data_IF_611003421298
#
_entry.id   IF_611003421298
#
_cell.length_a   1.000
_cell.length_b   1.000
_cell.length_c   1.000
_cell.angle_alpha   90.00
_cell.angle_beta   90.00
_cell.angle_gamma   90.00
#
_symmetry.space_group_name_H-M   'P 1'
#
loop_
_entity.id
_entity.type
_entity.pdbx_description
1 polymer ?
#
# COMPACT_ATOMS: atom_id res chain seq x y z
N UNK A 1 4.21 -0.51 4.16
CA UNK A 1 4.06 -2.14 5.13
C UNK A 1 4.20 -2.48 6.21
N UNK A 2 5.79 -1.72 6.70
CA UNK A 2 5.98 -2.52 8.11
C UNK A 2 5.02 -1.26 8.77
N UNK A 3 5.37 0.24 8.81
CA UNK A 3 5.11 0.87 9.19
C UNK A 3 3.22 0.57 9.68
N UNK A 4 2.66 -0.15 8.73
CA UNK A 4 0.85 0.02 8.83
C UNK A 4 0.81 -1.30 9.31
N UNK A 5 1.85 -1.95 9.07
CA UNK A 5 1.89 -3.61 10.27
C UNK A 5 1.64 -2.77 11.71
N UNK A 6 2.77 -2.13 12.39
CA UNK A 6 2.98 -1.93 13.58
C UNK A 6 1.95 -0.74 14.04
N UNK A 7 1.14 0.01 12.98
CA UNK A 7 -0.01 0.69 13.36
C UNK A 7 -1.27 0.38 14.01
N UNK A 8 -1.60 -0.99 13.16
CA UNK A 8 -3.04 -1.54 13.05
C UNK A 8 -3.24 -2.01 13.88
N UNK A 9 -2.25 -2.73 15.18
CA UNK A 9 -2.84 -3.07 16.51
C UNK A 9 -3.72 -2.15 17.28
N UNK A 10 -2.57 -1.08 17.76
CA UNK A 10 -2.80 0.33 17.89
C UNK A 10 -4.71 1.02 17.74
N UNK A 11 -4.29 0.76 15.95
CA UNK A 11 -5.85 1.78 15.16
C UNK A 11 -7.15 1.04 15.55
N UNK A 12 -6.94 -0.36 15.98
CA UNK A 12 -8.25 -1.39 16.32
C UNK A 12 -8.80 -1.21 17.40
N UNK A 13 -7.93 -1.07 18.31
CA UNK A 13 -8.11 -1.28 19.71
C UNK A 13 -8.96 0.71 20.12
N UNK A 14 -7.87 1.57 19.50
CA UNK A 14 -8.10 2.86 19.96
C UNK A 14 -9.90 3.12 19.10
N UNK A 15 -9.80 2.54 18.22
CA UNK A 15 -10.63 2.56 16.92
C UNK A 15 -12.41 2.36 17.04
N UNK A 16 -11.87 0.61 16.76
CA UNK A 16 -13.18 0.04 17.50
C UNK A 16 -13.34 -0.88 18.31
N UNK A 17 -12.04 -0.51 19.47
CA UNK A 17 -12.51 -1.00 21.14
C UNK A 17 -12.09 -2.22 21.06
N UNK A 18 -11.64 -3.09 20.06
CA UNK A 18 -11.04 -4.25 20.23
C UNK A 18 -10.07 -4.91 21.34
N UNK A 19 -10.65 -5.89 22.10
CA UNK A 19 -9.32 -6.17 23.22
C UNK A 19 -7.92 -6.34 22.68
N UNK A 20 -6.94 -6.40 22.75
CA UNK A 20 -5.14 -6.72 22.22
C UNK A 20 -5.07 -8.16 21.36
N UNK A 21 -5.53 -8.70 22.21
CA UNK A 21 -5.21 -10.03 21.19
C UNK A 21 -6.02 -10.18 19.57
N UNK A 22 -7.43 -9.55 19.94
CA UNK A 22 -8.10 -9.57 19.01
C UNK A 22 -7.80 -8.57 17.46
N UNK A 23 -7.07 -7.47 18.08
CA UNK A 23 -6.51 -6.25 17.25
C UNK A 23 -5.18 -6.68 17.03
N UNK A 24 -4.88 -8.10 17.44
CA UNK A 24 -3.01 -7.97 17.14
C UNK A 24 -3.66 -9.27 16.60
N UNK A 25 -4.80 -10.20 16.30
CA UNK A 25 -4.85 -11.16 15.39
C UNK A 25 -5.33 -10.34 13.97
N UNK A 26 -6.11 -9.39 14.04
CA UNK A 26 -6.39 -8.69 13.03
C UNK A 26 -5.69 -7.99 12.40
N UNK A 27 -4.41 -7.74 12.77
CA UNK A 27 -3.22 -7.11 12.56
C UNK A 27 -2.53 -8.26 11.70
N UNK A 28 -2.20 -9.13 12.21
CA UNK A 28 -1.62 -10.58 11.66
C UNK A 28 -2.54 -10.73 10.17
N UNK A 29 -3.63 -10.44 10.02
CA UNK A 29 -4.47 -10.71 8.59
C UNK A 29 -3.67 -10.07 7.51
N UNK A 30 -3.29 -8.77 8.06
CA UNK A 30 -2.40 -7.56 7.29
C UNK A 30 -0.91 -8.27 6.59
N UNK A 31 0.21 -8.73 7.79
CA UNK A 31 1.13 -9.43 7.57
C UNK A 31 1.06 -10.62 6.99
N UNK A 32 -0.18 -11.69 6.98
CA UNK A 32 0.01 -13.00 6.53
C UNK A 32 0.35 -12.90 4.59
N UNK A 33 -0.49 -11.99 4.36
CA UNK A 33 -0.09 -11.90 3.08
C UNK A 33 1.45 -11.36 2.25
N UNK A 34 1.73 -10.67 3.20
CA UNK A 34 3.52 -10.18 2.93
C UNK A 34 4.42 -11.50 2.99
N UNK A 35 4.25 -12.58 3.59
CA UNK A 35 5.05 -13.28 3.34
C UNK A 35 5.07 -14.82 2.50
N UNK A 36 3.14 -14.93 2.09
CA UNK A 36 2.86 -15.84 1.30
C UNK A 36 2.76 -15.91 -0.02
N UNK A 37 2.10 -14.65 -0.32
CA UNK A 37 1.96 -14.02 -1.51
C UNK A 37 2.73 -13.43 -2.19
N UNK A 38 4.12 -13.19 -1.44
CA UNK A 38 5.38 -12.72 -2.11
C UNK A 38 5.70 -13.39 -3.51
N UNK A 39 5.82 -14.88 -3.30
CA UNK A 39 6.36 -15.83 -4.46
C UNK A 39 4.83 -15.66 -5.72
N UNK A 40 3.71 -15.23 -5.18
CA UNK A 40 3.03 -15.24 -6.42
C UNK A 40 3.14 -13.66 -7.26
N UNK A 41 3.50 -12.81 -6.39
CA UNK A 41 3.91 -11.10 -6.71
C UNK A 41 5.35 -11.58 -7.64
N UNK A 42 5.97 -12.67 -7.47
CA UNK A 42 6.94 -12.59 -8.04
C UNK A 42 7.06 -13.03 -9.93
N UNK A 43 6.15 -14.48 -9.46
CA UNK A 43 5.78 -14.65 -10.50
C UNK A 43 4.63 -13.93 -11.45
N UNK A 44 3.65 -12.98 -10.94
CA UNK A 44 2.95 -11.93 -11.67
C UNK A 44 3.67 -11.19 -12.17
N UNK A 45 5.29 -10.75 -11.96
CA UNK A 45 5.72 -10.16 -12.07
C UNK A 45 6.89 -10.15 -13.48
N UNK A 46 6.95 -11.78 -12.99
CA UNK A 46 7.75 -12.95 -14.79
C UNK A 46 6.73 -12.89 -15.73
N UNK A 47 5.33 -12.80 -15.82
CA UNK A 47 4.61 -12.83 -17.11
C UNK A 47 4.17 -11.93 -17.10
N UNK A 48 4.03 -10.58 -16.55
CA UNK A 48 2.79 -9.25 -16.89
C UNK A 48 3.92 -8.01 -16.92
N UNK A 49 5.62 -8.32 -16.98
CA UNK A 49 6.58 -7.74 -16.20
C UNK A 49 6.69 -6.72 -14.65
N UNK A 50 7.38 -6.83 -14.57
CA UNK A 50 7.50 -6.03 -13.20
C UNK A 50 6.87 -4.35 -13.19
N UNK A 51 7.18 -3.60 -14.36
CA UNK A 51 6.91 -2.21 -13.92
C UNK A 51 5.27 -2.06 -14.30
N UNK A 52 4.52 -2.99 -14.93
CA UNK A 52 3.38 -3.31 -15.31
C UNK A 52 2.73 -3.48 -13.29
N UNK A 53 3.38 -4.57 -13.05
CA UNK A 53 2.87 -4.80 -11.85
C UNK A 53 2.65 -4.24 -10.47
N UNK A 54 3.82 -3.22 -11.03
CA UNK A 54 3.96 -1.88 -9.92
C UNK A 54 2.80 -0.95 -9.94
N UNK A 55 2.69 -0.82 -10.99
CA UNK A 55 2.07 0.52 -11.45
C UNK A 55 0.60 -0.16 -11.15
N UNK A 56 -0.06 -1.01 -11.29
CA UNK A 56 -1.15 -1.79 -10.90
C UNK A 56 -1.69 -1.86 -9.52
N UNK A 57 -0.52 -2.45 -8.67
CA UNK A 57 -0.52 -2.53 -7.61
C UNK A 57 -0.01 -1.27 -6.71
N UNK A 58 0.18 -0.24 -7.04
CA UNK A 58 0.27 1.34 -6.91
C UNK A 58 -1.45 2.01 -6.72
N UNK A 59 -2.32 1.34 -7.97
CA UNK A 59 -3.19 2.09 -8.18
C UNK A 59 -4.38 1.53 -7.15
N UNK A 60 -4.12 0.26 -7.08
CA UNK A 60 -4.98 -0.50 -6.07
C UNK A 60 -5.05 0.25 -4.78
N UNK A 61 -3.86 0.01 -4.04
CA UNK A 61 -3.42 0.71 -2.80
C UNK A 61 -3.97 2.07 -2.64
N UNK A 62 -3.60 3.00 -3.76
CA UNK A 62 -4.47 3.89 -3.31
C UNK A 62 -5.62 4.11 -3.43
N UNK A 63 -6.62 3.65 -4.40
CA UNK A 63 -8.20 3.25 -4.22
C UNK A 63 -8.54 3.03 -2.59
N UNK A 64 -7.53 1.66 -2.04
CA UNK A 64 -8.11 1.41 -1.23
C UNK A 64 -7.51 2.26 0.15
N UNK A 65 -6.64 2.94 0.13
CA UNK A 65 -6.06 3.94 1.02
C UNK A 65 -6.67 5.01 1.28
N UNK A 66 -7.58 5.62 -0.29
CA UNK A 66 -8.62 6.45 0.05
C UNK A 66 -9.45 6.51 0.56
N UNK A 67 -10.31 5.19 0.67
CA UNK A 67 -11.51 4.47 1.13
C UNK A 67 -10.58 4.53 3.10
N UNK A 68 -9.75 3.91 3.27
CA UNK A 68 -9.23 3.63 4.58
C UNK A 68 -9.22 4.89 4.97
N UNK A 69 -8.67 6.66 4.67
CA UNK A 69 -8.40 7.45 5.04
C UNK A 69 -10.01 8.23 5.26
N UNK A 70 -11.12 8.02 5.26
CA UNK A 70 -12.11 8.14 5.32
C UNK A 70 -12.32 7.88 7.39
N UNK A 71 -12.12 9.56 7.81
CA UNK A 71 -12.83 9.46 9.11
C UNK A 71 -14.13 8.92 9.54
N UNK A 72 -14.27 8.19 10.67
CA UNK A 72 -15.60 8.36 11.05
C UNK A 72 -16.27 9.49 12.06
N UNK A 73 -17.37 9.75 11.01
CA UNK A 73 -18.07 10.99 11.04
C UNK A 73 -19.57 10.77 11.35
N UNK A 74 -20.04 11.08 12.41
CA UNK A 74 -21.37 11.61 12.56
C UNK A 74 -22.10 12.59 12.58
N UNK A 75 -23.20 12.54 11.46
CA UNK A 75 -23.61 13.97 10.49
C UNK A 75 -25.15 13.78 11.64
N UNK A 76 -25.58 15.22 12.04
CA UNK A 76 -27.20 14.85 12.17
C UNK A 76 -27.59 15.92 10.35
N UNK A 77 -28.20 14.92 10.48
CA UNK A 77 -29.31 15.68 9.35
C UNK A 77 -30.51 16.11 9.51
N UNK A 78 -30.33 17.18 9.35
CA UNK A 78 -32.17 17.98 10.08
C UNK A 78 -33.36 16.80 8.21
N UNK A 79 -34.29 16.47 8.50
CA UNK A 79 -34.60 15.74 7.94
C UNK A 79 -36.37 16.50 8.13
N UNK A 80 -37.49 16.04 7.37
CA UNK A 80 -38.58 16.80 7.27
C UNK A 80 -39.23 16.09 8.70
N UNK A 81 -38.88 15.00 9.22
CA UNK A 81 -38.96 14.17 10.07
C UNK A 81 -38.59 14.04 11.54
N UNK A 82 -37.78 15.27 11.62
CA UNK A 82 -36.83 15.31 12.32
C UNK A 82 -35.26 15.28 12.40
N UNK A 83 -34.45 15.58 13.19
CA UNK A 83 -33.15 15.16 13.19
C UNK A 83 -32.91 13.72 13.17
N UNK A 84 -32.07 13.31 11.98
CA UNK A 84 -31.45 11.89 12.23
C UNK A 84 -29.86 12.14 11.92
N UNK A 85 -29.53 11.21 12.89
CA UNK A 85 -28.14 10.48 13.34
C UNK A 85 -27.58 9.70 12.18
N UNK A 86 -26.84 10.14 11.18
CA UNK A 86 -26.20 9.43 10.15
C UNK A 86 -24.97 9.57 10.43
N UNK A 87 -24.81 8.19 10.76
CA UNK A 87 -22.84 7.85 11.13
C UNK A 87 -22.75 7.22 10.02
N UNK A 88 -21.34 7.80 8.99
CA UNK A 88 -21.10 7.54 8.05
C UNK A 88 -19.47 7.23 8.87
N UNK A 89 -18.98 5.70 8.11
CA UNK A 89 -17.81 5.69 8.56
C UNK A 89 -17.55 3.80 8.10
N UNK A 90 -16.28 3.17 7.85
CA UNK A 90 -15.95 2.35 7.64
C UNK A 90 -16.67 1.07 9.28
N UNK A 91 -16.96 -0.09 8.78
CA UNK A 91 -17.15 -0.89 9.69
C UNK A 91 -15.78 -1.63 9.98
N UNK A 92 -15.73 -2.33 11.11
CA UNK A 92 -14.35 -3.03 11.39
C UNK A 92 -14.44 -4.09 10.33
N UNK A 93 -14.81 -4.48 9.84
CA UNK A 93 -15.22 -5.45 8.92
C UNK A 93 -14.69 -5.18 7.47
N UNK A 94 -15.66 -4.17 6.89
CA UNK A 94 -15.04 -3.45 5.89
C UNK A 94 -13.60 -3.26 5.71
N UNK A 95 -13.07 -2.37 7.09
CA UNK A 95 -11.83 -1.81 6.85
C UNK A 95 -10.96 -3.26 7.10
N UNK A 96 -11.19 -4.25 7.71
CA UNK A 96 -10.26 -5.38 7.90
C UNK A 96 -9.98 -5.68 6.00
N UNK A 97 -11.59 -6.27 5.73
CA UNK A 97 -10.98 -6.12 4.11
C UNK A 97 -10.52 -5.81 3.65
N UNK A 98 -10.68 -4.14 3.80
CA UNK A 98 -9.77 -3.49 2.56
C UNK A 98 -8.49 -3.29 3.45
N UNK A 99 -8.35 -3.22 4.51
CA UNK A 99 -6.49 -3.81 4.86
C UNK A 99 -5.86 -4.63 4.43
N UNK A 100 -6.52 -5.97 4.39
CA UNK A 100 -5.95 -6.82 3.67
C UNK A 100 -5.83 -7.27 2.13
N UNK A 101 -6.73 -6.29 1.60
CA UNK A 101 -6.92 -6.39 -0.03
C UNK A 101 -5.22 -5.29 0.08
N UNK A 102 -5.01 -4.22 1.01
CA UNK A 102 -4.06 -3.17 0.87
C UNK A 102 -2.56 -4.49 1.34
N UNK A 103 -2.51 -5.17 2.21
CA UNK A 103 -1.86 -6.32 2.01
C UNK A 103 -1.12 -6.87 1.02
N UNK A 104 -2.34 -7.52 0.27
CA UNK A 104 -1.93 -8.31 -0.96
C UNK A 104 -1.01 -7.47 -2.00
N UNK A 105 -1.66 -6.17 -1.97
CA UNK A 105 -0.85 -5.25 -2.80
C UNK A 105 -0.14 -4.76 -2.51
N UNK A 106 0.60 -4.63 -1.42
CA UNK A 106 2.34 -4.68 -0.86
C UNK A 106 3.17 -5.89 -0.77
N UNK A 107 2.35 -6.82 -1.12
CA UNK A 107 3.09 -7.96 -0.89
C UNK A 107 3.65 -8.04 -2.19
N UNK A 108 2.82 -7.86 -3.38
CA UNK A 108 3.02 -7.75 -4.93
C UNK A 108 4.01 -6.82 -5.12
N UNK A 109 3.76 -5.79 -4.72
CA UNK A 109 4.59 -4.09 -5.07
C UNK A 109 5.95 -4.71 -4.48
N UNK A 110 6.29 -4.95 -3.05
CA UNK A 110 7.60 -5.54 -3.22
C UNK A 110 8.01 -6.70 -3.57
N UNK A 111 7.96 -7.79 -3.92
CA UNK A 111 8.14 -8.28 -5.25
C UNK A 111 8.34 -7.64 -6.52
N UNK A 112 7.73 -7.01 -6.70
CA UNK A 112 7.75 -6.89 -8.40
C UNK A 112 9.03 -5.48 -8.20
N UNK A 113 9.13 -4.57 -7.19
CA UNK A 113 10.24 -3.95 -6.94
C UNK A 113 11.28 -4.81 -6.82
N UNK A 114 11.71 -5.58 -6.37
CA UNK A 114 12.82 -6.66 -6.67
C UNK A 114 13.40 -7.45 -7.84
N UNK A 115 12.13 -7.58 -8.39
CA UNK A 115 12.50 -8.22 -9.95
C UNK A 115 12.80 -7.02 -10.76
N UNK A 116 12.14 -5.83 -10.71
CA UNK A 116 12.89 -4.61 -11.24
C UNK A 116 13.74 -4.55 -10.95
N UNK A 117 14.30 -4.24 -9.93
CA UNK A 117 15.82 -4.29 -9.77
C UNK A 117 16.76 -4.74 -10.25
N UNK A 118 16.42 -6.26 -10.49
CA UNK A 118 17.12 -7.67 -11.22
C UNK A 118 17.11 -7.29 -12.57
N UNK A 119 15.71 -7.02 -13.22
CA UNK A 119 15.99 -7.08 -14.83
C UNK A 119 16.76 -5.55 -15.06
N UNK A 120 16.56 -4.43 -14.41
CA UNK A 120 17.22 -3.00 -14.81
C UNK A 120 18.50 -2.49 -14.91
N UNK A 121 19.37 -2.99 -13.28
CA UNK A 121 20.44 -3.47 -12.54
C UNK A 121 21.03 -4.76 -12.34
N UNK A 122 20.97 -5.28 -13.09
CA UNK A 122 21.69 -7.09 -13.58
C UNK A 122 23.13 -6.70 -12.99
N UNK A 123 23.90 -6.12 -13.39
CA UNK A 123 25.45 -6.03 -12.60
C UNK A 123 25.45 -5.76 -11.12
N UNK A 124 24.73 -4.70 -10.70
CA UNK A 124 24.91 -4.06 -9.24
C UNK A 124 23.50 -4.48 -8.63
N UNK A 125 22.97 -5.53 -8.68
CA UNK A 125 21.70 -5.95 -7.86
C UNK A 125 21.39 -6.01 -6.17
N UNK A 126 23.52 -6.09 -5.78
CA UNK A 126 23.54 -5.94 -4.31
C UNK A 126 23.20 -4.60 -3.98
N UNK A 127 24.00 -3.48 -4.14
CA UNK A 127 24.49 -2.31 -3.89
C UNK A 127 22.70 -1.69 -4.20
N UNK A 128 21.88 -1.64 -5.30
CA UNK A 128 20.90 -1.33 -5.38
C UNK A 128 19.66 -1.73 -4.40
N UNK A 129 19.47 -2.96 -4.62
CA UNK A 129 18.89 -3.68 -3.47
C UNK A 129 19.04 -3.34 -1.93
N UNK A 130 20.33 -3.07 -1.32
CA UNK A 130 20.81 -2.62 -0.42
C UNK A 130 20.24 -1.04 -0.18
N UNK A 131 20.33 -0.45 -1.15
CA UNK A 131 19.73 1.32 -0.95
C UNK A 131 18.62 1.16 -0.46
N UNK A 132 17.24 0.44 -1.76
CA UNK A 132 16.33 0.05 -1.65
C UNK A 132 15.61 -0.46 -0.22
N UNK A 133 16.30 -1.12 -0.04
CA UNK A 133 16.37 -2.01 1.41
C UNK A 133 16.22 -0.91 2.72
N UNK A 134 17.49 0.01 2.39
CA UNK A 134 17.96 1.38 3.49
C UNK A 134 16.54 2.03 3.31
N UNK A 135 15.79 2.55 2.65
CA UNK A 135 15.00 3.55 2.11
C UNK A 135 13.85 2.66 2.68
N UNK A 136 13.67 1.37 2.37
CA UNK A 136 12.26 0.72 3.21
C UNK A 136 12.49 0.33 4.68
N UNK A 137 13.08 0.88 5.47
CA UNK A 137 13.84 0.24 6.57
C UNK A 137 13.75 2.17 7.26
N UNK A 138 14.29 3.24 6.83
CA UNK A 138 13.92 4.22 7.34
C UNK A 138 12.28 4.83 6.68
N UNK A 139 11.49 4.85 6.05
CA UNK A 139 10.39 4.29 5.80
C UNK A 139 9.43 3.83 7.08
N UNK A 140 9.86 2.53 7.38
CA UNK A 140 9.45 1.78 8.35
C UNK A 140 9.47 2.42 9.37
N UNK A 141 10.91 3.19 9.63
CA UNK A 141 10.60 3.64 11.37
C UNK A 141 10.08 4.89 11.24
N UNK A 142 10.79 5.67 10.27
CA UNK A 142 9.90 7.69 10.14
C UNK A 142 8.08 7.29 10.31
N UNK A 143 7.95 6.34 9.29
CA UNK A 143 6.30 6.69 9.24
C UNK A 143 5.15 6.47 10.54
N UNK A 144 5.77 5.56 11.32
CA UNK A 144 5.50 5.33 12.90
C UNK A 144 5.14 6.62 13.33
N UNK A 145 6.12 6.99 13.47
CA UNK A 145 6.42 8.47 14.29
C UNK A 145 5.62 9.48 13.60
N UNK A 146 5.22 9.55 12.40
CA UNK A 146 4.43 11.02 11.83
C UNK A 146 3.04 10.18 12.03
N UNK A 147 2.96 9.30 12.05
CA UNK A 147 1.14 8.44 12.23
C UNK A 147 0.91 9.07 13.47
N UNK A 148 2.00 8.79 14.52
CA UNK A 148 1.72 9.38 16.10
C UNK A 148 1.78 10.93 16.29
N UNK A 149 2.55 11.68 15.39
CA UNK A 149 2.46 12.86 15.33
C UNK A 149 1.24 14.16 14.56
N UNK A 150 0.57 13.13 13.71
CA UNK A 150 -0.49 13.35 12.90
C UNK A 150 -1.87 13.37 13.93
N UNK A 151 -2.12 12.29 14.49
CA UNK A 151 -2.81 12.08 15.60
C UNK A 151 -3.09 12.61 16.28
N UNK A 152 -1.66 13.12 17.06
CA UNK A 152 -1.94 14.59 18.22
C UNK A 152 -2.21 15.91 17.43
N UNK A 153 -1.78 15.65 16.82
CA UNK A 153 -2.32 17.12 16.39
C UNK A 153 -3.35 17.22 15.68
N UNK A 154 -4.28 16.32 14.87
CA UNK A 154 -5.82 16.37 14.42
C UNK A 154 -6.56 15.70 15.18
N UNK A 155 -5.85 15.19 16.16
CA UNK A 155 -7.21 14.30 16.64
C UNK A 155 -8.11 13.31 15.60
N UNK A 156 -7.73 13.19 14.95
CA UNK A 156 -7.71 12.52 13.59
C UNK A 156 -7.29 10.80 13.34
N UNK A 157 -7.97 9.72 13.91
CA UNK A 157 -7.05 8.38 14.03
C UNK A 157 -6.50 7.94 12.08
N UNK A 158 -7.40 8.08 11.46
CA UNK A 158 -7.28 7.96 10.34
C UNK A 158 -6.70 8.86 9.22
N UNK A 159 -6.01 9.75 10.09
CA UNK A 159 -4.59 10.81 9.29
C UNK A 159 -3.29 9.98 8.87
N UNK A 160 -3.15 8.75 9.72
CA UNK A 160 -2.17 7.95 9.33
C UNK A 160 -2.54 7.26 7.75
N UNK A 161 -3.41 6.97 7.21
CA UNK A 161 -3.91 6.71 6.20
C UNK A 161 -4.21 7.63 5.27
N UNK A 162 -4.20 8.88 5.82
CA UNK A 162 -4.15 10.04 4.64
C UNK A 162 -2.88 10.29 4.37
N UNK A 163 -1.60 10.38 5.37
CA UNK A 163 -0.39 10.30 5.32
C UNK A 163 0.05 9.32 3.79
N UNK A 164 -0.25 7.87 3.99
CA UNK A 164 -0.13 6.82 3.26
C UNK A 164 -0.37 6.66 1.83
N UNK A 165 -2.07 7.19 1.74
CA UNK A 165 -2.59 8.04 0.62
C UNK A 165 -1.97 8.98 -0.42
N UNK A 166 -1.20 9.46 0.49
CA UNK A 166 -0.51 11.30 -0.11
C UNK A 166 0.65 10.73 -0.76
N UNK A 167 1.51 9.57 0.13
CA UNK A 167 3.36 9.21 -0.41
C UNK A 167 2.80 8.51 -1.71
N UNK A 168 1.42 7.40 -1.57
CA UNK A 168 1.16 6.15 -2.71
C UNK A 168 1.10 7.24 -4.06
N UNK A 169 0.00 8.49 -3.71
CA UNK A 169 -0.04 9.40 -4.82
C UNK A 169 0.89 10.14 -5.50
N UNK A 170 1.93 10.95 -4.28
CA UNK A 170 3.55 11.16 -4.86
C UNK A 170 3.94 10.29 -5.89
N UNK A 171 3.96 9.06 -5.02
CA UNK A 171 5.24 7.78 -5.94
C UNK A 171 4.59 7.62 -7.26
N UNK A 172 2.58 7.55 -7.31
CA UNK A 172 2.43 7.50 -8.82
C UNK A 172 2.74 8.49 -9.93
N UNK A 173 2.54 9.58 -9.61
CA UNK A 173 2.98 11.13 -10.13
C UNK A 173 4.78 10.64 -10.47
N UNK A 174 4.95 10.17 -9.87
CA UNK A 174 6.47 10.21 -9.98
C UNK A 174 7.09 8.96 -11.14
N UNK A 175 6.27 7.89 -10.74
CA UNK A 175 6.16 6.69 -11.81
C UNK A 175 5.83 6.86 -13.11
N UNK A 176 4.64 7.66 -12.97
CA UNK A 176 3.78 8.12 -14.32
C UNK A 176 5.03 8.86 -15.49
N UNK A 177 5.89 10.03 -14.39
CA UNK A 177 6.39 10.68 -15.84
C UNK A 177 7.75 10.09 -15.84
N UNK A 178 8.37 9.13 -14.68
CA UNK A 178 9.02 8.59 -14.95
C UNK A 178 9.64 7.22 -15.85
N UNK A 179 8.53 6.73 -16.10
CA UNK A 179 8.46 5.47 -16.56
C UNK A 179 7.27 5.17 -17.83
N UNK A 180 6.03 5.48 -17.32
CA UNK A 180 4.76 5.38 -18.03
C UNK A 180 4.67 6.37 -19.63
N UNK A 181 5.35 7.52 -19.31
CA UNK A 181 5.48 8.60 -20.40
C UNK A 181 6.52 8.21 -20.73
N UNK A 182 7.46 7.39 -21.11
CA UNK A 182 8.91 7.25 -21.73
C UNK A 182 8.06 5.38 -22.57
N UNK A 183 7.82 4.43 -21.74
CA UNK A 183 7.54 3.28 -21.58
C UNK A 183 6.40 3.00 -22.38
N UNK A 184 5.47 2.90 -23.39
CA UNK A 184 4.20 2.30 -23.17
C UNK A 184 4.06 0.75 -22.73
N UNK A 185 3.20 0.55 -21.52
CA UNK A 185 3.24 -0.46 -20.84
C UNK A 185 2.77 -1.53 -21.38
N UNK A 186 2.18 -1.53 -22.50
CA UNK A 186 1.33 -2.78 -23.33
C UNK A 186 2.18 -3.28 -24.54
N UNK A 187 2.89 -4.02 -24.77
CA UNK A 187 2.71 -4.70 -26.41
C UNK A 187 4.26 -4.51 -26.51
N UNK A 188 5.21 -4.75 -25.77
CA UNK A 188 6.64 -4.91 -26.54
C UNK A 188 7.43 -6.11 -26.09
N UNK A 189 6.59 -7.31 -25.36
CA UNK A 189 7.31 -8.84 -24.75
C UNK A 189 7.64 -9.56 -26.07
N UNK A 190 7.06 -8.97 -27.19
CA UNK A 190 7.09 -10.15 -28.39
C UNK A 190 7.87 -9.58 -29.51
N UNK A 191 8.89 -8.89 -29.42
CA UNK A 191 9.81 -8.34 -30.88
C UNK A 191 10.81 -7.72 -30.56
N UNK A 192 12.15 -8.42 -29.65
CA UNK A 192 13.29 -8.10 -29.91
C UNK A 192 13.78 -8.93 -31.17
N UNK A 193 14.56 -8.45 -32.34
CA UNK A 193 15.12 -9.48 -33.39
C UNK A 193 16.15 -10.04 -32.50
N UNK A 194 16.47 -11.17 -32.19
CA UNK A 194 17.70 -12.06 -31.64
C UNK A 194 18.66 -11.81 -32.84
N UNK A 195 19.59 -10.52 -32.75
CA UNK A 195 20.48 -10.36 -33.38
C UNK A 195 21.74 -11.97 -33.86
N UNK A 196 21.31 -12.46 -34.63
CA UNK A 196 22.01 -13.60 -35.29
C UNK A 196 23.30 -12.98 -35.88
N UNK A 197 24.00 -12.76 -34.95
CA UNK A 197 25.51 -12.39 -35.58
C UNK A 197 26.45 -13.82 -35.17
N UNK A 198 26.75 -14.24 -36.87
CA UNK A 198 27.66 -15.07 -36.63
C UNK A 198 28.98 -14.99 -36.48
#
# INVERSE_FOLDING_TARGET
>A
YVALALWMTKYYVQEYGFNLQTAALLAACFSLPGGVLRAAGGWMSDKWGAHSVTWWVMWVSWICLFLLSYPQTEMVIQTVNGPQNLSIGLNATMFTVLIFIVGIAFAFGKASVFKYISDDFPQNIGAVSGIVGLAGGMGGFILPIMFGALVDITGVRSSAFMLMYGVVWVSLIWMYFSEVRKTPMMGQGANSPVSKAS
#
